data_IF_936134797836
#
_entry.id   IF_936134797836
#
_cell.length_a   1.000
_cell.length_b   1.000
_cell.length_c   1.000
_cell.angle_alpha   90.00
_cell.angle_beta   90.00
_cell.angle_gamma   90.00
#
_symmetry.space_group_name_H-M   'P 1'
#
loop_
_entity.id
_entity.type
_entity.pdbx_description
1 polymer ?
#
# COMPACT_ATOMS: atom_id res chain seq x y z
N UNK A 1 16.78 -10.84 -0.64
CA UNK A 1 17.19 -9.74 0.39
C UNK A 1 15.59 -8.81 1.07
N UNK A 2 15.57 -8.70 2.33
CA UNK A 2 14.29 -7.70 2.82
C UNK A 2 15.33 -6.28 3.74
N UNK A 3 14.90 -5.34 3.49
CA UNK A 3 15.84 -4.31 4.02
C UNK A 3 14.63 -3.72 5.36
N UNK A 4 14.45 -3.97 6.36
CA UNK A 4 13.86 -3.25 7.66
C UNK A 4 14.44 -2.01 7.73
N UNK A 5 13.22 -1.08 7.52
CA UNK A 5 13.10 0.65 8.08
C UNK A 5 12.43 0.70 8.93
N UNK A 6 13.04 1.34 10.57
CA UNK A 6 12.24 1.02 11.30
C UNK A 6 11.74 2.55 11.65
N UNK A 7 10.40 3.29 12.21
CA UNK A 7 10.09 4.28 12.51
C UNK A 7 10.04 5.07 11.05
N UNK A 8 9.38 4.58 10.14
CA UNK A 8 8.90 5.11 8.73
C UNK A 8 8.18 6.58 9.14
N UNK A 9 7.08 5.63 10.52
CA UNK A 9 6.03 7.24 10.61
C UNK A 9 6.48 7.18 12.23
N UNK A 10 6.22 8.67 12.73
CA UNK A 10 5.98 8.81 13.93
C UNK A 10 4.65 8.81 14.60
N UNK A 11 4.83 7.86 15.93
CA UNK A 11 3.38 8.24 16.75
C UNK A 11 2.86 8.67 16.50
N UNK A 12 2.88 9.82 16.56
CA UNK A 12 1.10 10.92 16.30
C UNK A 12 0.60 10.45 15.19
N UNK A 13 1.83 10.32 13.80
CA UNK A 13 0.90 9.85 12.88
C UNK A 13 0.46 8.60 12.84
N UNK A 14 1.11 7.52 13.36
CA UNK A 14 0.23 6.12 13.96
C UNK A 14 -0.91 6.29 14.22
N UNK A 15 -0.82 7.09 15.52
CA UNK A 15 -2.18 7.42 16.11
C UNK A 15 -3.40 8.01 14.81
N UNK A 16 -2.90 9.04 14.31
CA UNK A 16 -3.50 9.46 13.27
C UNK A 16 -3.99 8.61 12.23
N UNK A 17 -3.81 7.40 11.61
CA UNK A 17 -3.81 6.83 10.74
C UNK A 17 -4.94 5.61 11.57
N UNK A 18 -4.61 5.14 12.92
CA UNK A 18 -5.38 4.89 13.68
C UNK A 18 -6.83 4.90 13.87
N UNK A 19 -6.99 6.03 13.65
CA UNK A 19 -8.23 7.31 14.04
C UNK A 19 -9.26 7.54 12.79
N UNK A 20 -8.10 7.78 11.35
CA UNK A 20 -8.72 7.90 10.30
C UNK A 20 -9.67 6.79 9.60
N UNK A 21 -8.62 5.34 10.47
CA UNK A 21 -8.80 3.92 9.13
C UNK A 21 -9.72 3.20 10.11
N UNK A 22 -10.37 3.33 11.54
CA UNK A 22 -11.24 2.72 12.58
C UNK A 22 -12.53 3.59 11.74
N UNK A 23 -13.14 4.61 11.28
CA UNK A 23 -13.91 4.88 10.39
C UNK A 23 -14.11 4.84 8.89
N UNK A 24 -13.13 4.44 8.39
CA UNK A 24 -13.18 4.12 6.91
C UNK A 24 -13.96 3.43 6.54
N UNK A 25 -14.47 3.55 5.16
CA UNK A 25 -15.35 2.63 4.30
C UNK A 25 -14.44 1.21 3.65
N UNK A 26 -14.18 0.13 4.48
CA UNK A 26 -13.61 -0.57 3.78
C UNK A 26 -14.31 -1.66 2.94
N UNK A 27 -13.96 -1.77 1.89
CA UNK A 27 -14.80 -2.82 0.71
C UNK A 27 -13.66 -4.05 0.69
N UNK A 28 -14.52 -5.10 -0.17
CA UNK A 28 -13.59 -6.87 -0.75
C UNK A 28 -12.38 -6.14 -1.68
N UNK A 29 -11.44 -6.97 -0.82
CA UNK A 29 -10.10 -6.51 -1.33
C UNK A 29 -9.80 -7.32 -2.88
N UNK A 30 -10.46 -8.15 -3.38
CA UNK A 30 -10.27 -8.26 -4.65
C UNK A 30 -10.70 -7.74 -5.34
N UNK A 31 -11.32 -6.50 -5.40
CA UNK A 31 -11.39 -5.22 -5.91
C UNK A 31 -9.88 -4.91 -6.91
N UNK A 32 -9.28 -4.73 -5.89
CA UNK A 32 -7.76 -3.93 -6.61
C UNK A 32 -6.67 -4.85 -6.70
N UNK A 33 -6.81 -6.50 -6.69
CA UNK A 33 -5.75 -7.40 -6.96
C UNK A 33 -5.94 -7.94 -8.07
N UNK A 34 -4.85 -7.90 -9.09
CA UNK A 34 -4.52 -8.32 -10.77
C UNK A 34 -5.50 -9.91 -10.33
N UNK A 35 -5.76 -10.52 -11.61
CA UNK A 35 -6.41 -11.83 -11.60
C UNK A 35 -5.48 -12.80 -10.94
N UNK A 36 -4.28 -13.04 -10.85
CA UNK A 36 -3.98 -13.89 -10.20
C UNK A 36 -3.90 -13.83 -9.03
N UNK A 37 -3.70 -12.61 -8.65
CA UNK A 37 -3.81 -12.01 -6.79
C UNK A 37 -4.89 -12.44 -6.37
N UNK A 38 -6.40 -11.54 -6.92
CA UNK A 38 -7.48 -11.85 -6.51
C UNK A 38 -7.70 -13.19 -6.01
N UNK A 39 -7.42 -14.46 -6.39
CA UNK A 39 -7.44 -16.08 -6.36
C UNK A 39 -7.16 -16.23 -5.08
N UNK A 40 -5.77 -15.69 -4.17
CA UNK A 40 -5.60 -15.71 -3.17
C UNK A 40 -5.77 -14.42 -2.13
N UNK A 41 -6.49 -13.44 -2.29
CA UNK A 41 -6.81 -12.66 -1.47
C UNK A 41 -8.61 -12.51 -0.91
N UNK A 42 -8.18 -12.95 0.53
CA UNK A 42 -9.19 -12.75 1.23
C UNK A 42 -9.21 -11.65 2.51
N UNK A 43 -9.51 -10.49 2.27
CA UNK A 43 -9.38 -9.57 2.83
C UNK A 43 -10.30 -8.33 2.43
N UNK A 44 -10.25 -6.71 3.64
CA UNK A 44 -10.70 -5.73 2.95
C UNK A 44 -9.76 -4.79 3.07
N UNK A 45 -10.14 -3.65 1.98
CA UNK A 45 -9.06 -2.87 1.25
C UNK A 45 -9.79 -1.53 1.33
N UNK A 46 -9.43 -0.61 1.57
CA UNK A 46 -9.86 0.90 0.80
C UNK A 46 -10.26 1.31 -0.56
N UNK A 47 -10.63 1.98 -0.85
CA UNK A 47 -11.22 2.06 -2.40
C UNK A 47 -9.51 3.12 -2.77
N UNK A 48 -9.01 2.98 -3.93
CA UNK A 48 -7.53 3.27 -3.93
C UNK A 48 -8.18 5.02 -4.44
N UNK A 49 -9.33 5.43 -5.08
CA UNK A 49 -9.40 7.09 -4.95
C UNK A 49 -10.38 7.25 -4.13
N UNK A 50 -10.33 6.94 -2.87
CA UNK A 50 -10.69 7.48 -1.37
C UNK A 50 -9.91 8.94 -1.19
N UNK A 51 -10.80 9.43 -0.46
CA UNK A 51 -9.95 10.64 -0.36
C UNK A 51 -8.91 10.13 1.08
N UNK A 52 -9.60 9.35 2.16
CA UNK A 52 -7.87 8.88 3.00
C UNK A 52 -7.46 8.38 2.43
N UNK A 53 -7.57 7.00 1.61
CA UNK A 53 -6.31 6.23 0.84
C UNK A 53 -5.42 7.73 -0.06
N UNK A 54 -6.22 8.39 -0.30
CA UNK A 54 -5.02 9.44 -1.12
C UNK A 54 -3.98 10.05 0.13
N UNK A 55 -4.80 10.96 1.21
CA UNK A 55 -4.44 11.36 2.62
C UNK A 55 -2.80 10.93 3.20
N UNK A 56 -3.66 9.58 3.28
CA UNK A 56 -2.45 8.77 4.13
C UNK A 56 -1.43 8.36 3.71
N UNK A 57 -1.71 8.29 2.22
CA UNK A 57 -0.86 7.57 1.23
C UNK A 57 -0.23 8.78 0.96
N UNK A 58 -0.31 9.91 0.95
CA UNK A 58 0.59 11.29 0.72
C UNK A 58 1.60 11.52 2.09
N UNK A 59 1.39 11.00 3.44
CA UNK A 59 1.70 11.23 4.11
C UNK A 59 3.36 10.23 4.44
N UNK A 60 2.77 8.54 3.97
CA UNK A 60 3.61 7.54 3.61
C UNK A 60 4.69 8.37 2.72
N UNK A 61 4.09 8.32 1.64
CA UNK A 61 5.24 8.82 0.59
C UNK A 61 6.18 10.12 1.09
N UNK A 62 6.00 11.31 1.54
CA UNK A 62 6.49 12.01 1.75
C UNK A 62 7.88 11.96 3.22
N UNK A 63 7.06 10.56 3.76
CA UNK A 63 8.07 10.03 5.05
C UNK A 63 8.89 9.62 4.59
N UNK A 64 8.72 8.62 3.45
CA UNK A 64 9.48 7.47 2.78
C UNK A 64 10.85 8.80 1.64
N UNK A 65 10.33 9.41 1.37
CA UNK A 65 11.51 10.48 0.47
C UNK A 65 12.10 10.96 1.27
N UNK A 66 11.69 11.29 2.41
CA UNK A 66 12.73 11.90 3.39
C UNK A 66 13.62 11.04 4.38
N UNK A 67 13.47 9.53 3.85
CA UNK A 67 14.27 8.38 4.60
C UNK A 67 15.36 8.11 4.10
N UNK A 68 16.65 8.56 4.63
CA UNK A 68 17.86 8.10 3.39
C UNK A 68 18.03 6.64 3.42
N UNK A 69 17.71 5.59 4.53
CA UNK A 69 18.09 4.50 4.13
C UNK A 69 17.14 3.60 3.08
N UNK A 70 15.63 4.07 2.90
CA UNK A 70 14.61 3.77 1.94
C UNK A 70 15.26 4.44 0.73
N UNK A 71 15.83 5.92 0.65
CA UNK A 71 16.06 6.05 -0.88
C UNK A 71 17.31 5.45 -1.45
N UNK A 72 18.23 5.13 -0.65
CA UNK A 72 19.72 4.27 -0.57
C UNK A 72 19.37 2.93 -1.00
N UNK A 73 18.35 2.19 -0.29
CA UNK A 73 18.05 1.00 -0.46
C UNK A 73 17.03 0.59 -1.36
N UNK A 74 16.33 1.66 -1.71
CA UNK A 74 15.27 1.41 -3.08
C UNK A 74 15.35 1.68 -4.18
N UNK A 75 16.08 3.08 -3.78
CA UNK A 75 16.95 3.86 -5.38
C UNK A 75 15.43 4.64 -6.45
N UNK A 76 14.45 4.74 -5.55
CA UNK A 76 12.76 4.61 -6.32
C UNK A 76 12.87 5.98 -7.14
N UNK A 77 12.79 5.31 -8.26
CA UNK A 77 12.27 6.26 -9.57
C UNK A 77 10.93 6.55 -9.38
N UNK A 78 9.89 5.49 -9.15
CA UNK A 78 8.45 6.13 -9.42
C UNK A 78 7.76 4.84 -7.93
N UNK A 79 6.82 5.34 -7.17
CA UNK A 79 6.21 4.49 -5.91
C UNK A 79 5.17 3.91 -6.61
N UNK A 80 4.35 3.01 -6.65
CA UNK A 80 2.96 2.69 -6.66
C UNK A 80 2.36 3.10 -5.26
N UNK A 81 0.60 4.31 -5.97
CA UNK A 81 0.30 4.40 -4.43
C UNK A 81 0.26 3.23 -3.22
N UNK A 82 0.20 3.95 -2.34
CA UNK A 82 -0.05 2.63 -1.04
C UNK A 82 -1.31 2.43 -1.43
N UNK A 83 -1.27 1.27 -0.84
CA UNK A 83 -2.82 0.88 -0.63
C UNK A 83 -3.27 0.26 0.55
N UNK A 84 -4.24 0.59 1.37
CA UNK A 84 -4.53 0.53 2.57
C UNK A 84 -5.67 -0.75 2.94
N UNK A 85 -5.09 -2.09 3.32
CA UNK A 85 -5.82 -3.50 3.31
C UNK A 85 -5.77 -3.86 4.92
N UNK A 86 -7.28 -4.38 5.45
CA UNK A 86 -7.65 -4.67 6.62
C UNK A 86 -7.61 -6.12 6.91
N UNK A 87 -6.93 -7.36 7.46
CA UNK A 87 -7.68 -8.53 8.04
C UNK A 87 -7.62 -8.97 9.22
N UNK A 88 -9.13 -9.34 9.15
CA UNK A 88 -9.88 -9.78 10.71
C UNK A 88 -10.68 -11.09 10.03
N UNK A 89 -10.40 -11.73 11.36
CA UNK A 89 -10.78 -13.19 11.94
C UNK A 89 -11.09 -14.08 10.31
N UNK A 90 -9.92 -14.89 10.03
CA UNK A 90 -9.43 -16.13 9.14
C UNK A 90 -9.44 -15.21 8.04
N UNK A 91 -9.44 -14.27 7.93
CA UNK A 91 -8.84 -13.66 6.62
C UNK A 91 -7.62 -13.66 6.41
N UNK A 92 -7.09 -13.92 5.16
CA UNK A 92 -5.67 -13.72 4.74
C UNK A 92 -5.59 -13.54 2.83
N UNK A 93 -4.09 -13.45 2.86
CA UNK A 93 -2.97 -13.65 1.43
C UNK A 93 -2.43 -14.46 1.45
N UNK A 94 -3.12 -15.59 0.38
CA UNK A 94 -2.83 -16.90 0.19
C UNK A 94 -0.82 -16.22 -0.39
N UNK A 95 -0.29 -17.61 -0.52
CA UNK A 95 0.68 -17.28 -1.54
C UNK A 95 0.85 -16.90 -2.68
N UNK A 96 1.26 -15.93 -2.77
CA UNK A 96 1.43 -15.55 -4.66
C UNK A 96 2.57 -15.03 -5.02
N UNK A 97 2.48 -14.60 -6.53
CA UNK A 97 3.73 -14.08 -6.55
C UNK A 97 2.98 -12.09 -7.32
N UNK A 98 3.38 -11.32 -7.39
CA UNK A 98 2.98 -9.81 -7.39
C UNK A 98 3.26 -9.79 -8.72
N UNK A 99 2.41 -9.21 -9.47
CA UNK A 99 1.92 -8.57 -10.82
C UNK A 99 3.68 -7.67 -10.77
N UNK A 100 4.51 -8.14 -12.19
CA UNK A 100 5.61 -7.03 -12.57
C UNK A 100 5.30 -5.61 -13.48
N UNK A 101 4.22 -5.79 -13.41
CA UNK A 101 3.64 -4.90 -13.91
C UNK A 101 2.03 -3.98 -13.75
N UNK A 102 1.95 -2.90 -12.57
CA UNK A 102 0.52 -2.16 -12.12
C UNK A 102 0.58 -1.21 -13.07
N UNK A 103 -0.95 -0.98 -13.49
CA UNK A 103 -1.49 0.28 -13.67
C UNK A 103 -2.35 1.19 -12.55
N UNK A 104 -1.71 2.31 -12.98
CA UNK A 104 -2.38 3.74 -11.31
C UNK A 104 -3.91 3.86 -11.86
N UNK A 105 -4.75 3.67 -11.20
CA UNK A 105 -6.12 3.71 -10.98
C UNK A 105 -6.31 5.11 -11.42
N UNK A 106 -7.35 5.57 -12.47
CA UNK A 106 -7.60 7.24 -12.82
C UNK A 106 -6.85 7.33 -14.06
N UNK A 107 -5.21 6.84 -14.31
CA UNK A 107 -4.61 7.51 -15.42
C UNK A 107 -4.40 6.32 -16.52
N UNK A 108 -3.30 6.78 -17.15
CA UNK A 108 -2.82 5.61 -18.57
C UNK A 108 -1.12 4.99 -18.09
N UNK A 109 -1.14 5.06 -16.50
CA UNK A 109 0.24 4.98 -16.56
C UNK A 109 0.19 3.65 -16.04
N UNK A 110 1.67 2.95 -16.07
CA UNK A 110 2.53 1.68 -15.94
C UNK A 110 3.41 1.68 -15.25
N UNK A 111 3.15 1.11 -14.33
CA UNK A 111 4.37 1.33 -13.57
C UNK A 111 4.99 0.08 -13.45
N UNK A 112 6.52 -0.37 -12.98
CA UNK A 112 6.84 -1.58 -13.14
C UNK A 112 7.19 -1.99 -11.41
N UNK A 113 6.60 -2.70 -11.11
CA UNK A 113 6.74 -3.04 -9.76
C UNK A 113 8.69 -4.08 -9.07
N UNK A 114 9.18 -3.63 -9.33
CA UNK A 114 10.48 -4.87 -9.42
C UNK A 114 10.99 -5.02 -7.75
N UNK A 115 10.21 -3.82 -6.75
CA UNK A 115 10.36 -3.64 -5.40
C UNK A 115 9.17 -3.72 -4.55
N UNK A 116 9.04 -4.79 -3.76
CA UNK A 116 7.94 -4.04 -2.53
C UNK A 116 8.42 -3.62 -1.57
N UNK A 117 7.98 -2.39 -1.14
CA UNK A 117 8.10 -1.45 -0.26
C UNK A 117 6.79 -1.61 0.90
#
# INVERSE_FOLDING_TARGET
MLLHIPQVLTADQVAYFQQKLSHADWTDGKVTAGIQSAKAKNNQQLPENSKISIELGDIILGALEQNALFMSGALPNKVFPPLFNLYEGGQAFGRHVDNAIRSVSGTRMRIRTDLSA
#
